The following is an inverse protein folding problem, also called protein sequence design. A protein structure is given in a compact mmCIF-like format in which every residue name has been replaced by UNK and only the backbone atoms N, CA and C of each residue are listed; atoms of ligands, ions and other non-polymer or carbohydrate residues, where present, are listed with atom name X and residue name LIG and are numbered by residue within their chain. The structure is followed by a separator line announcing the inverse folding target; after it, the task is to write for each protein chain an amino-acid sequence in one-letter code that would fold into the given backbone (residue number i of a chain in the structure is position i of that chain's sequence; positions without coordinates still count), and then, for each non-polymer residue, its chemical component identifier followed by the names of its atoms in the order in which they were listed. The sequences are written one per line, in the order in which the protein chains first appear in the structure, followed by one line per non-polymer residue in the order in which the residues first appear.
data_IF_257832458368
#
_entry.id   IF_257832458368
#
_cell.length_a   1.000
_cell.length_b   1.000
_cell.length_c   1.000
_cell.angle_alpha   90.00
_cell.angle_beta   90.00
_cell.angle_gamma   90.00
#
_symmetry.space_group_name_H-M   'P 1'
#
loop_
_entity.id
_entity.type
_entity.pdbx_description
1 polymer ?
#
# COMPACT_ATOMS: atom_id res chain seq x y z
N UNK A 1 -10.09 14.38 -22.73
CA UNK A 1 -10.28 13.37 -21.73
C UNK A 1 -9.53 12.90 -20.93
N UNK A 2 -9.48 12.51 -19.49
CA UNK A 2 -8.77 12.22 -18.59
C UNK A 2 -8.81 10.64 -18.56
N UNK A 3 -7.51 9.77 -18.52
CA UNK A 3 -7.71 8.30 -18.33
C UNK A 3 -8.17 7.86 -17.40
N UNK A 4 -8.80 6.86 -17.62
CA UNK A 4 -9.79 5.92 -16.79
C UNK A 4 -8.65 5.54 -15.35
N UNK A 5 -9.23 5.82 -14.32
CA UNK A 5 -8.61 5.31 -12.62
C UNK A 5 -7.76 4.33 -12.82
N UNK A 6 -6.80 4.17 -12.95
CA UNK A 6 -5.79 2.84 -13.20
C UNK A 6 -6.02 1.38 -12.60
N UNK A 7 -6.64 1.38 -11.33
CA UNK A 7 -6.54 0.51 -10.15
C UNK A 7 -7.94 -0.14 -10.02
N UNK A 8 -8.63 -0.66 -11.30
CA UNK A 8 -10.05 -0.45 -11.99
C UNK A 8 -9.75 -2.20 -12.49
N UNK A 9 -10.46 -2.96 -11.75
CA UNK A 9 -10.78 -4.38 -12.40
C UNK A 9 -10.53 -4.94 -14.08
N UNK A 10 -9.48 -5.82 -14.09
CA UNK A 10 -9.53 -5.92 -15.48
C UNK A 10 -8.30 -5.29 -16.04
N UNK A 11 -7.62 -4.26 -15.63
CA UNK A 11 -6.24 -3.46 -15.84
C UNK A 11 -5.11 -4.30 -15.68
N UNK A 12 -4.13 -4.37 -16.17
CA UNK A 12 -2.78 -4.44 -16.04
C UNK A 12 -1.81 -3.66 -15.80
N UNK A 13 -0.99 -4.41 -14.99
CA UNK A 13 0.37 -3.19 -14.39
C UNK A 13 1.61 -3.60 -14.93
N UNK A 14 2.29 -3.28 -15.70
CA UNK A 14 3.77 -3.64 -16.17
C UNK A 14 4.73 -3.52 -14.47
N UNK A 15 5.22 -4.07 -13.83
CA UNK A 15 6.10 -4.18 -12.92
C UNK A 15 7.53 -4.82 -12.75
N UNK A 16 8.13 -3.83 -12.27
CA UNK A 16 9.47 -4.28 -12.00
C UNK A 16 9.94 -4.20 -10.39
N UNK A 17 10.21 -4.92 -10.12
CA UNK A 17 11.02 -5.66 -8.80
C UNK A 17 11.68 -4.32 -8.44
N UNK A 18 11.80 -3.95 -6.99
CA UNK A 18 12.14 -2.75 -6.40
C UNK A 18 13.04 -3.10 -5.09
N UNK A 19 14.04 -2.06 -4.88
CA UNK A 19 14.72 -2.91 -3.45
C UNK A 19 13.93 -1.26 -2.64
N UNK A 20 13.12 -1.63 -1.81
CA UNK A 20 12.88 -0.10 -1.02
C UNK A 20 13.76 0.65 -0.45
N UNK A 21 13.66 1.88 -0.46
CA UNK A 21 14.59 2.99 0.65
C UNK A 21 14.32 2.55 2.18
N UNK A 22 15.05 2.52 2.89
CA UNK A 22 15.59 2.71 4.52
C UNK A 22 14.30 3.02 4.77
N UNK A 23 13.71 2.41 5.81
CA UNK A 23 12.21 3.22 6.54
C UNK A 23 12.27 4.21 7.26
N UNK A 24 12.08 5.38 7.07
CA UNK A 24 11.95 6.73 7.35
C UNK A 24 10.31 7.42 8.62
N UNK A 25 10.99 8.53 9.04
CA UNK A 25 9.84 9.47 9.80
C UNK A 25 9.82 9.56 11.27
N UNK A 26 9.14 10.37 11.92
CA UNK A 26 9.25 10.34 13.34
C UNK A 26 9.75 9.34 14.47
N UNK A 27 9.67 8.32 13.98
CA UNK A 27 10.42 7.03 14.62
C UNK A 27 11.49 6.22 14.20
N UNK A 28 11.93 6.71 13.12
CA UNK A 28 13.17 6.12 11.96
C UNK A 28 14.32 7.18 12.58
N UNK A 29 15.46 6.68 12.92
CA UNK A 29 16.53 7.68 12.57
C UNK A 29 17.02 7.36 11.51
N UNK A 30 17.10 8.21 10.51
CA UNK A 30 17.28 8.25 9.00
C UNK A 30 18.77 9.40 9.13
N UNK A 31 20.16 8.20 8.90
CA UNK A 31 21.31 8.50 8.31
C UNK A 31 21.52 8.82 6.84
N UNK A 32 20.56 7.89 6.69
CA UNK A 32 20.61 7.95 4.64
C UNK A 32 19.81 8.97 3.90
N UNK A 33 19.71 9.54 2.83
CA UNK A 33 18.96 9.99 2.13
C UNK A 33 17.52 9.92 2.39
N UNK A 34 16.43 10.79 3.06
CA UNK A 34 15.22 10.65 3.52
C UNK A 34 14.67 11.23 2.27
N UNK A 35 13.69 11.27 1.64
CA UNK A 35 12.67 12.07 1.16
C UNK A 35 12.08 13.69 2.26
N UNK A 36 12.51 14.32 2.07
CA UNK A 36 11.95 15.43 2.69
C UNK A 36 10.67 16.13 2.03
N UNK A 37 9.52 16.78 3.19
CA UNK A 37 8.23 17.08 2.54
C UNK A 37 8.86 18.06 2.32
N UNK A 38 8.00 18.46 1.11
CA UNK A 38 7.74 20.25 0.34
C UNK A 38 6.70 20.96 1.10
N UNK A 39 7.31 22.24 1.59
CA UNK A 39 6.41 23.22 2.83
C UNK A 39 5.67 24.43 1.61
N UNK A 40 4.50 25.00 1.56
CA UNK A 40 3.56 25.81 0.98
C UNK A 40 2.82 24.94 -0.01
N UNK A 41 2.58 24.19 -0.06
CA UNK A 41 1.78 23.49 -1.01
C UNK A 41 0.31 24.29 -1.20
N UNK A 42 0.00 24.83 -0.04
CA UNK A 42 -1.58 25.37 0.44
C UNK A 42 -1.58 26.61 0.51
N UNK A 43 -1.80 27.61 0.61
CA UNK A 43 -2.41 29.34 1.01
C UNK A 43 -2.76 29.39 2.06
N UNK A 44 -2.71 30.37 3.19
CA UNK A 44 -3.25 30.93 4.29
C UNK A 44 -4.81 30.29 4.07
N UNK A 45 -5.68 30.78 3.30
CA UNK A 45 -7.22 29.93 2.69
C UNK A 45 -7.69 28.85 2.29
N UNK A 46 -6.53 27.99 2.50
CA UNK A 46 -6.68 26.07 2.26
C UNK A 46 -6.38 26.08 0.93
N UNK A 47 -6.28 26.79 0.22
CA UNK A 47 -6.05 26.52 -1.67
C UNK A 47 -4.39 26.18 -1.96
N UNK A 48 -4.77 25.01 -2.83
CA UNK A 48 -3.72 24.35 -3.27
C UNK A 48 -3.34 25.49 -4.19
N UNK A 49 -1.66 25.82 -3.93
CA UNK A 49 -0.76 26.06 -5.07
C UNK A 49 -0.35 25.49 -6.11
N UNK A 50 -0.36 24.48 -5.89
CA UNK A 50 0.01 23.60 -6.82
C UNK A 50 -0.81 22.33 -7.30
N UNK A 51 -0.78 21.67 -8.70
CA UNK A 51 -1.50 20.99 -9.25
C UNK A 51 -0.91 19.85 -8.65
N UNK A 52 -2.24 18.85 -8.28
CA UNK A 52 -1.58 17.93 -7.66
C UNK A 52 -0.95 16.52 -8.80
N UNK A 53 -1.52 16.22 -9.69
CA UNK A 53 -1.02 15.41 -10.81
C UNK A 53 0.81 16.03 -10.89
N UNK A 54 0.69 17.24 -11.14
CA UNK A 54 2.33 18.25 -11.30
C UNK A 54 2.79 17.64 -10.60
N UNK A 55 2.52 18.03 -9.21
CA UNK A 55 3.36 17.51 -7.77
C UNK A 55 3.63 16.03 -8.01
N UNK A 56 2.89 15.20 -8.34
CA UNK A 56 3.16 13.44 -8.09
C UNK A 56 4.34 13.42 -9.39
N UNK A 57 4.37 13.86 -10.42
CA UNK A 57 5.55 13.62 -11.51
C UNK A 57 6.65 14.57 -11.10
N UNK A 58 6.36 15.80 -10.40
CA UNK A 58 7.92 16.53 -10.17
C UNK A 58 8.52 15.76 -9.09
N UNK A 59 7.70 15.03 -7.83
CA UNK A 59 8.20 14.52 -7.16
C UNK A 59 7.99 13.21 -6.89
N UNK A 60 8.63 12.27 -7.74
CA UNK A 60 8.44 10.77 -8.01
C UNK A 60 9.77 10.59 -6.80
N UNK A 61 8.54 9.15 -6.30
CA UNK A 61 9.49 8.00 -5.27
C UNK A 61 10.43 8.00 -5.12
N UNK A 62 11.20 8.31 -4.02
CA UNK A 62 12.80 7.98 -3.66
C UNK A 62 13.05 6.56 -4.22
N UNK A 63 14.29 6.49 -5.07
CA UNK A 63 14.92 5.34 -5.63
C UNK A 63 15.52 4.49 -4.23
N UNK A 64 15.56 2.93 -4.19
CA UNK A 64 16.15 2.12 -3.26
C UNK A 64 17.90 1.99 -3.28
N UNK A 65 18.28 1.86 -2.61
CA UNK A 65 19.78 1.54 -2.93
C UNK A 65 19.92 0.04 -4.30
N UNK A 66 21.32 0.48 -4.54
CA UNK A 66 20.85 -0.61 -5.86
C UNK A 66 21.72 -1.75 -5.92
N UNK A 67 20.19 -2.78 -6.61
CA UNK A 67 20.20 -4.14 -5.93
C UNK A 67 21.68 -4.15 -6.08
N UNK A 68 21.99 -5.57 -4.95
CA UNK A 68 23.46 -5.77 -4.63
C UNK A 68 24.21 -7.12 -6.28
N UNK A 69 22.51 -7.24 -6.97
CA UNK A 69 22.88 -8.61 -7.97
C UNK A 69 22.87 -7.30 -9.25
N UNK A 70 23.90 -7.07 -10.39
CA UNK A 70 23.39 -6.49 -11.46
C UNK A 70 23.01 -6.95 -12.41
N UNK A 71 22.19 -8.17 -12.35
CA UNK A 71 21.01 -8.92 -13.00
C UNK A 71 19.76 -8.02 -12.50
N UNK A 72 18.79 -7.44 -13.49
CA UNK A 72 17.42 -6.71 -13.30
C UNK A 72 17.05 -7.90 -13.53
N UNK A 73 15.51 -8.08 -13.03
CA UNK A 73 14.39 -8.72 -13.10
C UNK A 73 13.82 -8.26 -14.47
N UNK A 74 13.35 -9.08 -15.11
CA UNK A 74 12.45 -9.31 -15.94
C UNK A 74 10.68 -8.24 -15.89
N UNK A 75 10.68 -7.46 -16.18
CA UNK A 75 9.65 -6.47 -15.98
C UNK A 75 8.24 -8.39 -15.49
N UNK A 76 6.98 -7.93 -15.06
CA UNK A 76 6.30 -8.62 -14.57
C UNK A 76 4.96 -8.17 -15.11
N UNK A 77 3.78 -9.14 -15.25
CA UNK A 77 2.41 -8.24 -15.16
C UNK A 77 1.70 -8.70 -14.48
N UNK A 78 0.83 -7.42 -13.80
CA UNK A 78 -0.25 -7.63 -12.67
C UNK A 78 -1.67 -7.66 -13.47
N UNK A 79 -2.30 -8.48 -13.23
CA UNK A 79 -3.54 -8.24 -13.83
C UNK A 79 -4.69 -8.12 -12.10
N UNK A 80 -5.28 -6.08 -12.20
CA UNK A 80 -5.87 -6.42 -10.94
C UNK A 80 -7.48 -6.95 -11.01
N UNK A 81 -7.82 -8.36 -10.03
CA UNK A 81 -8.94 -8.42 -10.13
C UNK A 81 -9.85 -7.92 -9.44
N UNK A 82 -9.66 -7.36 -8.26
CA UNK A 82 -10.66 -6.61 -7.76
C UNK A 82 -10.31 -5.62 -6.76
N UNK A 83 -10.71 -4.57 -6.63
CA UNK A 83 -9.83 -3.02 -5.52
C UNK A 83 -10.76 -3.73 -3.96
N UNK A 84 -9.83 -3.82 -2.90
CA UNK A 84 -10.68 -3.67 -1.65
C UNK A 84 -10.67 -3.04 -0.95
N UNK A 85 -9.77 -1.52 -0.66
CA UNK A 85 -10.36 -0.81 -0.47
C UNK A 85 -9.30 0.30 -1.20
N UNK A 86 -9.85 1.60 -1.03
CA UNK A 86 -9.50 2.72 -1.65
C UNK A 86 -10.26 3.92 -1.05
N UNK A 87 -9.46 4.83 -0.51
CA UNK A 87 -10.42 5.97 0.66
C UNK A 87 -10.17 7.00 -0.39
N UNK A 88 -11.29 7.30 -1.11
CA UNK A 88 -11.25 8.63 -1.95
C UNK A 88 -10.66 10.26 -1.21
N UNK A 89 -9.28 10.88 -1.89
CA UNK A 89 -8.56 11.87 -0.86
C UNK A 89 -9.65 13.22 -0.77
N UNK A 90 -10.45 13.55 -1.56
CA UNK A 90 -11.38 14.32 -1.59
C UNK A 90 -12.60 14.52 -0.38
N UNK A 91 -12.51 13.35 0.59
CA UNK A 91 -13.08 13.35 1.43
C UNK A 91 -12.51 13.25 3.13
N UNK A 92 -11.29 14.05 3.13
CA UNK A 92 -10.10 14.15 3.77
C UNK A 92 -9.60 12.75 4.36
N UNK A 93 -9.78 11.57 3.35
CA UNK A 93 -9.22 10.54 3.09
C UNK A 93 -7.82 10.26 1.77
N UNK A 94 -7.38 9.31 1.93
CA UNK A 94 -6.36 9.12 0.93
C UNK A 94 -5.08 7.95 1.68
N UNK A 95 -4.37 7.41 1.12
CA UNK A 95 -3.52 6.82 1.22
C UNK A 95 -3.50 5.53 0.49
N UNK A 96 -2.93 3.99 0.99
CA UNK A 96 -2.56 3.23 0.18
C UNK A 96 -3.93 2.59 -0.53
N UNK A 97 -4.25 2.39 -2.12
CA UNK A 97 -5.06 1.77 -2.60
C UNK A 97 -4.80 -0.06 -2.43
N UNK A 98 -5.62 -0.91 -2.32
CA UNK A 98 -5.61 -2.37 -1.71
C UNK A 98 -6.47 -2.70 -2.93
N UNK A 99 -5.63 -3.73 -3.93
CA UNK A 99 -6.36 -4.79 -4.69
C UNK A 99 -6.28 -6.39 -4.86
N UNK A 100 -7.11 -6.83 -5.40
CA UNK A 100 -6.60 -8.56 -5.37
C UNK A 100 -6.10 -8.47 -6.84
N UNK A 101 -5.20 -9.03 -7.08
CA UNK A 101 -4.80 -9.50 -8.35
C UNK A 101 -3.64 -11.13 -8.78
N UNK A 102 -3.79 -11.01 -9.76
CA UNK A 102 -2.93 -12.17 -10.71
C UNK A 102 -2.08 -11.54 -10.80
N UNK A 103 -0.87 -12.46 -11.04
CA UNK A 103 0.74 -12.22 -11.21
C UNK A 103 1.53 -13.13 -12.55
N UNK A 104 1.73 -12.56 -14.00
CA UNK A 104 1.55 -12.62 -15.20
C UNK A 104 0.46 -13.56 -15.68
N UNK A 105 1.06 -14.90 -16.19
CA UNK A 105 0.27 -16.12 -16.56
C UNK A 105 -1.25 -17.30 -15.69
N UNK A 106 -0.40 -16.74 -13.98
CA UNK A 106 -0.23 -17.22 -13.36
C UNK A 106 -2.10 -16.97 -12.74
N UNK A 107 -2.86 -17.25 -12.92
CA UNK A 107 -4.42 -17.12 -12.39
C UNK A 107 -4.33 -18.34 -11.49
N UNK A 108 -3.90 -19.31 -10.83
CA UNK A 108 -3.95 -20.37 -9.80
C UNK A 108 -3.91 -19.44 -8.57
N UNK A 109 -3.06 -18.65 -8.35
CA UNK A 109 -2.34 -18.21 -6.69
C UNK A 109 -3.01 -16.24 -7.39
N UNK A 110 -4.24 -16.40 -6.57
CA UNK A 110 -4.47 -14.66 -6.02
C UNK A 110 -3.45 -14.02 -4.43
N UNK A 111 -3.19 -12.88 -5.17
CA UNK A 111 -2.07 -12.07 -4.30
C UNK A 111 -2.90 -10.48 -4.09
N UNK A 112 -2.20 -9.87 -2.98
CA UNK A 112 -3.01 -8.82 -2.31
C UNK A 112 -1.54 -8.05 -3.40
N UNK A 113 -1.92 -6.62 -3.60
CA UNK A 113 -1.26 -5.71 -4.21
C UNK A 113 -2.06 -4.25 -3.25
N UNK A 114 -0.71 -3.83 -2.35
CA UNK A 114 -0.86 -2.83 -1.84
C UNK A 114 -0.01 -1.61 -2.24
N UNK A 115 -0.72 -0.81 -3.22
CA UNK A 115 -0.23 0.43 -3.93
C UNK A 115 0.02 1.99 -3.12
N UNK A 116 1.11 2.00 -3.52
CA UNK A 116 1.47 3.60 -2.53
C UNK A 116 1.94 3.79 -4.01
N UNK A 117 0.46 5.21 -3.79
CA UNK A 117 0.38 5.99 -5.27
C UNK A 117 0.50 7.65 -4.59
N UNK A 118 1.69 8.64 -4.70
CA UNK A 118 0.95 9.32 -3.63
C UNK A 118 -0.01 10.37 -4.41
N UNK A 119 -0.29 10.37 -5.82
CA UNK A 119 -1.19 10.84 -6.09
C UNK A 119 -3.18 10.18 -5.42
N UNK A 120 -2.91 9.23 -4.80
CA UNK A 120 -3.93 8.88 -4.08
C UNK A 120 -4.32 9.02 -2.71
N UNK A 121 -2.78 9.67 -2.02
CA UNK A 121 -2.38 10.44 -0.76
C UNK A 121 -3.32 11.67 -0.80
N UNK A 122 -3.82 12.33 0.43
CA UNK A 122 -4.21 13.65 0.58
C UNK A 122 -2.96 14.59 0.48
N UNK A 123 -3.12 15.62 -0.35
CA UNK A 123 -2.05 16.75 -0.56
C UNK A 123 -2.42 17.84 0.74
N UNK A 124 -1.45 17.50 1.78
CA UNK A 124 -1.65 18.40 2.46
C UNK A 124 -0.50 19.20 3.31
N UNK A 125 -0.43 20.40 3.42
CA UNK A 125 0.38 21.19 4.45
C UNK A 125 0.38 21.53 5.63
N UNK A 126 -0.18 21.01 6.87
CA UNK A 126 -0.62 21.11 8.24
C UNK A 126 0.25 22.14 8.77
N UNK A 127 -0.49 23.49 9.09
CA UNK A 127 0.48 24.29 9.74
C UNK A 127 0.86 23.34 11.28
N UNK A 128 1.78 23.68 11.48
CA UNK A 128 2.23 23.01 13.12
C UNK A 128 2.33 21.34 12.73
N UNK A 129 1.50 20.71 11.72
CA UNK A 129 2.12 19.29 11.59
C UNK A 129 3.13 18.75 10.44
N UNK A 130 4.62 19.67 11.52
CA UNK A 130 6.01 19.61 10.23
C UNK A 130 5.91 18.41 9.30
N UNK A 131 5.29 19.04 8.09
CA UNK A 131 6.15 18.52 6.98
C UNK A 131 6.01 16.89 6.78
N UNK A 132 4.67 16.86 5.86
CA UNK A 132 4.10 15.83 5.49
C UNK A 132 2.62 15.78 3.94
N UNK A 133 3.96 16.26 3.22
CA UNK A 133 3.31 16.08 1.38
C UNK A 133 2.67 14.98 1.69
N UNK A 134 1.86 14.81 -0.04
CA UNK A 134 1.44 12.96 -0.50
C UNK A 134 2.49 12.58 -0.93
N UNK A 135 3.56 12.81 -1.80
CA UNK A 135 4.57 11.78 -1.98
C UNK A 135 5.18 11.00 -0.89
N UNK A 136 5.59 12.04 0.63
CA UNK A 136 6.67 12.14 1.49
C UNK A 136 5.56 10.70 2.45
N UNK A 137 4.58 10.78 2.43
CA UNK A 137 3.30 10.22 2.61
C UNK A 137 3.10 8.68 2.35
N UNK A 138 3.53 8.70 1.04
CA UNK A 138 3.72 7.25 -0.15
C UNK A 138 4.47 6.99 -0.12
N UNK A 139 5.85 7.24 0.31
CA UNK A 139 6.89 6.66 0.14
C UNK A 139 7.27 6.13 1.57
N UNK A 140 7.10 6.99 2.99
CA UNK A 140 7.12 6.71 4.34
C UNK A 140 6.16 5.58 4.67
N UNK A 141 5.24 5.08 4.15
CA UNK A 141 4.28 4.26 4.08
C UNK A 141 4.94 2.83 3.77
N UNK A 142 4.82 3.21 2.22
CA UNK A 142 5.69 1.88 1.35
C UNK A 142 7.27 1.71 2.41
N UNK A 143 7.98 2.08 2.12
CA UNK A 143 9.79 1.79 3.08
C UNK A 143 9.08 1.16 4.63
N UNK A 144 7.79 1.75 5.21
CA UNK A 144 8.10 0.81 6.29
C UNK A 144 7.55 -0.42 6.67
N UNK A 145 6.13 -0.30 5.39
CA UNK A 145 5.45 -1.90 5.45
C UNK A 145 6.82 -3.03 4.66
N UNK A 146 7.43 -2.23 3.44
CA UNK A 146 8.73 -3.22 3.07
C UNK A 146 9.41 -4.19 3.88
N UNK A 147 10.08 -3.17 4.64
CA UNK A 147 11.29 -3.16 5.48
C UNK A 147 10.40 -3.74 6.63
N UNK A 148 9.03 -3.67 7.19
CA UNK A 148 8.54 -4.71 8.20
C UNK A 148 8.51 -6.11 7.67
N UNK A 149 7.71 -6.30 6.34
CA UNK A 149 7.49 -8.07 5.76
C UNK A 149 8.83 -8.38 5.63
N UNK A 150 9.89 -7.85 4.59
CA UNK A 150 11.25 -8.65 4.84
C UNK A 150 12.27 -8.96 6.45
N UNK A 151 11.60 -7.99 7.10
CA UNK A 151 12.26 -8.44 8.39
C UNK A 151 11.77 -9.65 8.93
N UNK A 152 10.87 -9.90 8.77
CA UNK A 152 9.81 -11.36 9.01
C UNK A 152 10.50 -12.11 9.18
N UNK A 153 10.69 -13.36 9.72
CA UNK A 153 11.70 -14.57 9.80
C UNK A 153 10.31 -15.57 9.05
N UNK A 154 10.76 -15.99 7.61
CA UNK A 154 10.15 -17.06 6.39
C UNK A 154 9.34 -17.92 7.33
N UNK A 155 9.44 -18.37 8.55
CA UNK A 155 8.75 -19.51 9.18
C UNK A 155 7.19 -18.93 9.98
N UNK A 156 7.17 -17.44 9.68
CA UNK A 156 6.09 -17.06 10.32
C UNK A 156 5.48 -16.40 9.17
N UNK A 157 5.88 -16.44 7.89
CA UNK A 157 4.97 -16.10 6.55
C UNK A 157 4.06 -17.12 5.97
N UNK A 158 3.27 -16.77 5.61
CA UNK A 158 2.06 -18.34 4.86
C UNK A 158 1.32 -18.43 5.80
N UNK A 159 1.58 -18.37 7.19
CA UNK A 159 1.07 -18.81 8.84
C UNK A 159 0.25 -17.40 9.50
N UNK A 160 0.72 -16.95 10.41
CA UNK A 160 0.60 -15.89 11.33
C UNK A 160 0.42 -14.48 10.68
N UNK A 161 1.84 -14.61 9.52
CA UNK A 161 1.74 -13.25 8.53
C UNK A 161 1.49 -13.71 7.32
N UNK A 162 0.59 -12.81 6.39
CA UNK A 162 0.77 -12.99 4.89
C UNK A 162 2.10 -12.79 4.34
N UNK A 163 2.25 -14.34 3.55
CA UNK A 163 3.58 -14.39 2.72
C UNK A 163 3.63 -13.02 1.89
N UNK A 164 5.26 -12.83 2.06
CA UNK A 164 5.61 -11.02 1.30
C UNK A 164 5.92 -11.60 0.06
N UNK A 165 5.98 -10.99 -0.99
CA UNK A 165 6.55 -11.72 -2.51
C UNK A 165 7.18 -10.71 -3.11
N UNK A 166 7.25 -9.61 -2.43
CA UNK A 166 8.31 -8.18 -2.42
C UNK A 166 8.04 -7.27 -3.21
N UNK A 167 8.88 -6.54 -3.11
CA UNK A 167 8.51 -4.86 -3.37
C UNK A 167 8.71 -4.87 -4.91
N UNK A 168 7.84 -3.62 -5.49
CA UNK A 168 7.61 -3.24 -6.47
C UNK A 168 7.23 -1.70 -6.86
N UNK A 169 7.83 -1.12 -8.43
CA UNK A 169 7.30 0.06 -9.01
C UNK A 169 6.59 -0.25 -10.11
N UNK A 170 6.22 1.01 -10.78
CA UNK A 170 6.20 0.96 -12.26
C UNK A 170 5.10 2.16 -12.80
N UNK A 171 5.62 2.66 -13.95
CA UNK A 171 5.28 3.59 -14.16
C UNK A 171 3.69 4.27 -14.47
N UNK A 172 2.70 5.16 -14.20
CA UNK A 172 1.27 5.52 -14.84
C UNK A 172 1.41 6.69 -15.74
N UNK A 173 0.66 6.38 -16.74
CA UNK A 173 0.32 7.53 -17.45
C UNK A 173 -0.29 8.33 -17.18
N UNK A 174 0.16 9.75 -17.27
CA UNK A 174 -0.34 10.73 -16.89
C UNK A 174 -1.77 12.06 -17.89
N UNK A 175 -1.44 11.25 -18.72
CA UNK A 175 -1.91 11.96 -20.22
C UNK A 175 -1.41 13.02 -20.83
N UNK A 176 0.08 13.06 -19.93
CA UNK A 176 1.36 14.12 -20.66
C UNK A 176 1.99 13.40 -21.64
N UNK A 177 2.30 13.12 -22.73
CA UNK A 177 3.23 12.95 -23.22
C UNK A 177 4.80 12.42 -22.55
N UNK A 178 5.24 11.40 -22.54
CA UNK A 178 6.26 11.42 -21.94
C UNK A 178 6.80 11.47 -20.69
N UNK A 179 5.79 11.77 -19.99
CA UNK A 179 5.64 12.12 -18.36
C UNK A 179 4.69 10.81 -17.78
N UNK A 180 5.50 10.24 -17.34
CA UNK A 180 5.01 8.81 -16.02
C UNK A 180 5.29 9.75 -14.28
N UNK A 181 3.73 9.26 -13.97
CA UNK A 181 4.50 9.42 -12.60
C UNK A 181 4.53 7.96 -12.28
N UNK A 182 5.49 7.74 -11.34
CA UNK A 182 6.09 6.58 -10.93
C UNK A 182 5.41 5.81 -9.68
N UNK A 183 5.07 4.93 -9.64
CA UNK A 183 4.51 4.20 -8.19
C UNK A 183 5.05 2.81 -7.68
N UNK A 184 4.84 3.10 -6.23
CA UNK A 184 5.64 1.87 -5.39
C UNK A 184 4.29 1.26 -4.78
N UNK A 185 4.86 -0.82 -5.16
CA UNK A 185 3.88 -1.24 -4.00
C UNK A 185 4.74 -2.48 -3.67
N UNK A 186 4.09 -2.70 -2.61
CA UNK A 186 4.58 -4.27 -1.84
C UNK A 186 3.27 -5.63 -2.27
N UNK A 187 3.91 -7.02 -3.17
CA UNK A 187 2.81 -8.30 -2.73
C UNK A 187 3.15 -9.26 -1.93
N UNK A 188 1.57 -9.33 -1.87
CA UNK A 188 1.76 -9.90 -0.49
C UNK A 188 0.39 -11.52 -0.78
N UNK A 189 0.44 -12.70 -0.19
CA UNK A 189 -0.91 -13.17 -0.10
C UNK A 189 -1.30 -12.67 0.02
N UNK A 190 -2.76 -13.52 -0.36
CA UNK A 190 -4.17 -13.15 -0.39
C UNK A 190 -4.53 -14.47 0.80
N UNK A 191 -5.25 -13.40 2.20
CA UNK A 191 -5.23 -14.00 3.54
C UNK A 191 -7.02 -14.22 2.94
N UNK A 192 -8.00 -15.49 2.81
CA UNK A 192 -9.08 -15.91 2.98
C UNK A 192 -9.57 -15.98 4.01
N UNK A 193 -10.41 -14.91 4.46
CA UNK A 193 -10.81 -14.38 5.88
C UNK A 193 -11.74 -13.12 6.72
N UNK A 194 -11.90 -13.16 7.33
CA UNK A 194 -13.34 -12.00 7.97
C UNK A 194 -12.56 -11.12 8.23
N UNK A 195 -12.34 -9.70 8.13
CA UNK A 195 -11.55 -8.66 9.03
C UNK A 195 -12.77 -9.13 10.58
N UNK A 196 -11.29 -8.72 11.55
CA UNK A 196 -12.19 -8.51 13.01
C UNK A 196 -12.90 -7.92 13.91
N UNK A 197 -12.98 -6.44 12.69
CA UNK A 197 -14.35 -5.54 13.22
C UNK A 197 -15.74 -6.01 12.58
N UNK A 198 -15.43 -6.72 11.48
CA UNK A 198 -17.06 -7.19 11.13
C UNK A 198 -17.08 -8.43 11.75
N UNK A 199 -15.59 -8.97 12.46
CA UNK A 199 -16.73 -9.79 13.18
C UNK A 199 -16.88 -9.32 14.68
N UNK A 200 -16.18 -8.49 14.60
CA UNK A 200 -16.60 -8.21 16.61
C UNK A 200 -18.06 -7.26 16.30
N UNK A 201 -18.22 -6.82 15.00
CA UNK A 201 -19.76 -5.78 15.19
C UNK A 201 -20.91 -7.32 15.22
N UNK A 202 -20.94 -7.84 15.19
CA UNK A 202 -21.28 -9.23 14.70
C UNK A 202 -22.40 -9.09 16.33
N UNK A 203 -23.48 -8.60 16.27
CA UNK A 203 -24.43 -8.42 17.27
C UNK A 203 -24.45 -9.53 18.44
N UNK A 204 -24.30 -9.85 19.93
CA UNK A 204 -24.39 -10.63 20.63
C UNK A 204 -25.81 -11.29 20.39
N UNK A 205 -26.38 -11.71 19.66
CA UNK A 205 -27.43 -12.65 19.00
C UNK A 205 -26.89 -14.35 18.78
N UNK A 206 -26.01 -14.25 18.52
CA UNK A 206 -24.85 -15.32 18.39
C UNK A 206 -24.74 -16.02 19.46
N UNK A 207 -24.61 -15.47 21.24
CA UNK A 207 -24.76 -16.42 22.04
C UNK A 207 -25.95 -17.28 22.49
N UNK A 208 -26.59 -18.14 21.89
CA UNK A 208 -26.89 -19.81 21.89
C UNK A 208 -25.91 -21.12 21.61
N UNK A 209 -25.06 -21.05 20.74
CA UNK A 209 -24.52 -21.70 20.14
C UNK A 209 -23.43 -22.56 21.17
N UNK A 210 -22.62 -21.55 22.32
CA UNK A 210 -21.85 -21.81 23.38
C UNK A 210 -22.60 -21.97 24.64
N UNK A 211 -23.66 -23.30 24.68
CA UNK A 211 -24.39 -23.74 26.00
C UNK A 211 -24.46 -24.98 25.94
N UNK A 212 -23.73 -26.03 25.01
CA UNK A 212 -23.66 -27.15 25.18
C UNK A 212 -22.32 -28.14 24.84
N UNK A 213 -21.28 -27.18 25.50
CA UNK A 213 -20.59 -28.44 26.15
C UNK A 213 -19.50 -28.41 27.42
N UNK A 214 -20.62 -27.89 28.11
CA UNK A 214 -20.30 -28.04 29.87
C UNK A 214 -21.43 -28.94 30.56
N UNK A 215 -22.64 -29.69 29.81
CA UNK A 215 -22.94 -30.89 30.78
C UNK A 215 -22.93 -31.90 30.48
N UNK A 216 -21.22 -32.12 31.13
CA UNK A 216 -20.41 -33.51 31.03
C UNK A 216 -20.42 -33.49 32.58
N UNK A 217 -21.43 -34.79 32.62
CA UNK A 217 -21.62 -34.74 34.31
C UNK A 217 -20.24 -35.35 34.90
N UNK A 218 -20.18 -34.67 36.32
CA UNK A 218 -18.97 -35.49 36.95
C UNK A 218 -19.61 -36.90 37.33
N UNK A 219 -18.58 -37.92 37.59
CA UNK A 219 -19.35 -38.92 38.56
C UNK A 219 -19.06 -38.66 39.65
N UNK A 220 -19.69 -39.00 40.53
CA UNK A 220 -19.08 -39.11 42.39
C UNK A 220 -18.52 -40.11 42.38
N UNK A 221 -17.65 -40.19 43.57
CA UNK A 221 -16.79 -41.81 44.13
C UNK A 221 -17.69 -42.20 44.92
#
# INVERSE_FOLDING_TARGET
MAPPWPYRPGNELQITAHSPPRPYGAKYESKDPVRRPVDGLIDDSGHYLVDHMDFAISNSPLDGPAPASTKAQPPRVLTIVKTLSHKPKEKGGGGPVVVTCHLDTDHSTLSVAKIFDGFEYELVDEPGKYGSDCMYRADMHYSREAATYASIPARFQGDIVPRYFGSWTFPLPTGVPHRHRWVRMILIEYVDGECMLDTCCAPWERAETIRTCTDGGRPTP
#
